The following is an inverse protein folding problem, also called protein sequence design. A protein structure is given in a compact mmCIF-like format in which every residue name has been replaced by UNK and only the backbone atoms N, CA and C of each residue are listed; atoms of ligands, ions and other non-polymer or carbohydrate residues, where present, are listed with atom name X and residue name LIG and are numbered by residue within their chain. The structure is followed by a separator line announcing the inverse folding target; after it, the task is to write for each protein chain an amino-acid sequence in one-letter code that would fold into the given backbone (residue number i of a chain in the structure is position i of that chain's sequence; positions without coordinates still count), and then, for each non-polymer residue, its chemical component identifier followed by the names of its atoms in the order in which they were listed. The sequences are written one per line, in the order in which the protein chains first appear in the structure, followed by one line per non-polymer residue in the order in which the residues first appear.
data_IF_147882468212
#
_entry.id   IF_147882468212
#
_cell.length_a   1.000
_cell.length_b   1.000
_cell.length_c   1.000
_cell.angle_alpha   90.00
_cell.angle_beta   90.00
_cell.angle_gamma   90.00
#
_symmetry.space_group_name_H-M   'P 1'
#
loop_
_entity.id
_entity.type
_entity.pdbx_description
1 polymer ?
#
# COMPACT_ATOMS: atom_id res chain seq x y z
N UNK A 1 24.60 -41.40 -85.50
CA UNK A 1 24.00 -42.03 -84.32
C UNK A 1 24.66 -41.03 -83.30
N UNK A 2 24.10 -40.14 -82.64
CA UNK A 2 24.33 -39.23 -81.48
C UNK A 2 22.68 -38.64 -80.77
N UNK A 3 22.54 -39.00 -79.46
CA UNK A 3 21.70 -39.08 -78.61
C UNK A 3 21.62 -37.41 -78.19
N UNK A 4 20.98 -36.67 -78.73
CA UNK A 4 19.94 -34.50 -78.49
C UNK A 4 20.31 -34.87 -77.03
N UNK A 5 21.04 -33.92 -75.90
CA UNK A 5 21.16 -33.46 -74.95
C UNK A 5 20.42 -32.36 -74.64
N UNK A 6 19.12 -32.19 -73.67
CA UNK A 6 18.35 -31.43 -73.37
C UNK A 6 18.72 -30.72 -72.15
N UNK A 7 19.21 -29.42 -72.52
CA UNK A 7 19.62 -28.34 -71.69
C UNK A 7 18.37 -27.83 -70.50
N UNK A 8 18.38 -28.39 -68.85
CA UNK A 8 17.26 -27.99 -68.61
C UNK A 8 17.58 -26.00 -67.84
N UNK A 9 15.97 -25.83 -68.20
CA UNK A 9 16.18 -24.57 -67.75
C UNK A 9 15.72 -24.04 -66.40
N UNK A 10 17.16 -23.23 -65.95
CA UNK A 10 17.14 -23.09 -64.35
C UNK A 10 16.18 -21.44 -64.63
N UNK A 11 15.08 -21.99 -64.00
CA UNK A 11 13.99 -20.87 -63.04
C UNK A 11 14.54 -19.84 -62.02
N UNK A 12 14.90 -18.79 -62.48
CA UNK A 12 15.32 -18.01 -61.50
C UNK A 12 13.78 -17.55 -61.34
N UNK A 13 13.42 -17.66 -59.68
CA UNK A 13 12.85 -16.86 -59.18
C UNK A 13 12.96 -15.75 -58.55
N UNK A 14 12.08 -14.50 -59.12
CA UNK A 14 12.74 -13.58 -58.86
C UNK A 14 11.95 -12.92 -57.39
N UNK A 15 12.70 -13.18 -56.57
CA UNK A 15 11.95 -12.80 -55.24
C UNK A 15 12.13 -11.15 -54.89
N UNK A 16 10.87 -10.72 -55.40
CA UNK A 16 10.29 -9.25 -55.15
C UNK A 16 11.15 -8.40 -53.60
N UNK A 17 12.24 -7.62 -53.57
CA UNK A 17 12.71 -7.06 -52.70
C UNK A 17 11.65 -6.53 -51.70
N UNK A 18 11.12 -5.71 -52.82
CA UNK A 18 9.66 -4.86 -52.10
C UNK A 18 8.60 -5.73 -50.98
N UNK A 19 8.50 -6.71 -50.81
CA UNK A 19 8.10 -7.01 -50.12
C UNK A 19 8.39 -7.61 -48.66
N UNK A 20 9.72 -7.29 -48.73
CA UNK A 20 10.63 -7.93 -47.37
C UNK A 20 10.43 -6.22 -46.66
N UNK A 21 10.14 -4.98 -47.67
CA UNK A 21 10.63 -3.55 -46.74
C UNK A 21 9.15 -3.70 -46.09
N UNK A 22 8.05 -4.13 -46.63
CA UNK A 22 6.71 -3.09 -46.06
C UNK A 22 6.33 -3.92 -45.34
N UNK A 23 6.77 -5.19 -45.02
CA UNK A 23 6.49 -6.38 -43.49
C UNK A 23 7.29 -5.98 -42.47
N UNK A 24 8.44 -5.43 -43.20
CA UNK A 24 9.17 -4.45 -41.40
C UNK A 24 9.01 -3.11 -41.11
N UNK A 25 8.02 -2.60 -42.02
CA UNK A 25 7.77 -1.39 -41.96
C UNK A 25 6.15 -1.74 -41.21
N UNK A 26 5.64 -2.67 -41.29
CA UNK A 26 4.41 -2.86 -40.64
C UNK A 26 4.52 -3.32 -39.46
N UNK A 27 5.76 -4.40 -39.19
CA UNK A 27 6.13 -4.58 -37.92
C UNK A 27 6.62 -3.43 -36.87
N UNK A 28 7.10 -2.21 -37.16
CA UNK A 28 7.30 -1.56 -36.89
C UNK A 28 6.19 -0.76 -36.18
N UNK A 29 5.27 -0.14 -37.10
CA UNK A 29 4.47 0.73 -36.83
C UNK A 29 3.34 0.06 -35.50
N UNK A 30 3.15 -1.60 -35.82
CA UNK A 30 3.01 -2.48 -34.35
C UNK A 30 3.08 -2.10 -33.19
N UNK A 31 4.56 -2.11 -33.29
CA UNK A 31 5.62 -2.86 -31.85
C UNK A 31 5.96 -0.98 -31.20
N UNK A 32 5.57 0.43 -32.27
CA UNK A 32 5.19 1.65 -31.37
C UNK A 32 4.43 1.85 -31.17
N UNK A 33 3.02 1.25 -31.74
CA UNK A 33 1.73 1.20 -31.25
C UNK A 33 1.57 0.43 -29.56
N UNK A 34 2.19 -0.41 -29.64
CA UNK A 34 2.16 -1.77 -28.07
C UNK A 34 2.85 -1.02 -27.09
N UNK A 35 4.09 -0.32 -27.45
CA UNK A 35 5.03 1.10 -26.52
C UNK A 35 3.88 1.94 -26.37
N UNK A 36 3.13 2.27 -26.83
CA UNK A 36 2.69 3.35 -26.36
C UNK A 36 1.35 2.98 -25.48
N UNK A 37 0.18 1.90 -25.87
CA UNK A 37 -0.52 1.17 -25.30
C UNK A 37 0.36 1.21 -23.78
N UNK A 38 1.57 0.74 -23.69
CA UNK A 38 2.10 0.54 -22.47
C UNK A 38 2.63 1.56 -21.26
N UNK A 39 3.02 2.74 -22.38
CA UNK A 39 2.86 3.76 -21.70
C UNK A 39 1.30 4.72 -20.99
N UNK A 40 0.40 4.08 -21.59
CA UNK A 40 -0.57 5.13 -21.25
C UNK A 40 -1.08 4.01 -20.40
N UNK A 41 -0.82 2.71 -19.85
CA UNK A 41 -0.97 1.95 -19.14
C UNK A 41 -0.38 2.20 -17.12
N UNK A 42 0.63 3.22 -17.90
CA UNK A 42 1.79 3.96 -16.99
C UNK A 42 1.30 5.04 -16.03
N UNK A 43 -0.20 5.39 -16.73
CA UNK A 43 -0.60 6.78 -15.84
C UNK A 43 -0.64 6.24 -14.04
N UNK A 44 0.20 6.63 -13.21
CA UNK A 44 -0.07 6.67 -11.79
C UNK A 44 -1.68 7.26 -11.95
N UNK A 45 -2.33 6.22 -11.14
CA UNK A 45 -3.57 6.68 -10.47
C UNK A 45 -3.62 7.51 -9.44
N UNK A 46 -4.10 8.84 -9.99
CA UNK A 46 -4.01 9.82 -9.56
C UNK A 46 -4.86 9.26 -8.22
N UNK A 47 -4.81 9.38 -7.05
CA UNK A 47 -5.60 9.21 -5.79
C UNK A 47 -6.59 10.06 -6.02
N UNK A 48 -8.32 10.19 -6.36
CA UNK A 48 -8.76 11.20 -6.10
C UNK A 48 -9.04 11.95 -5.12
N UNK A 49 -8.59 12.86 -5.05
CA UNK A 49 -8.81 13.47 -3.85
C UNK A 49 -9.70 14.17 -3.37
N UNK A 50 -10.35 13.97 -2.31
CA UNK A 50 -11.61 14.30 -1.25
C UNK A 50 -11.74 15.55 -1.10
N UNK A 51 -12.70 16.40 -1.79
CA UNK A 51 -12.68 18.06 -1.56
C UNK A 51 -13.25 18.55 -0.15
N UNK A 52 -13.98 17.29 0.42
CA UNK A 52 -14.30 17.73 1.92
C UNK A 52 -13.26 17.10 3.22
N UNK A 53 -11.88 16.00 2.79
CA UNK A 53 -11.26 15.72 3.60
C UNK A 53 -10.50 17.00 4.27
N UNK A 54 -11.16 16.70 5.71
CA UNK A 54 -9.95 18.11 6.22
C UNK A 54 -8.91 16.80 7.21
N UNK A 55 -8.27 17.80 8.44
CA UNK A 55 -7.25 17.23 9.04
C UNK A 55 -8.04 16.35 10.08
N UNK A 56 -9.18 17.27 10.63
CA UNK A 56 -10.06 16.45 12.22
C UNK A 56 -11.05 15.45 10.83
N UNK A 57 -11.08 14.89 9.81
CA UNK A 57 -11.45 13.65 9.34
C UNK A 57 -11.18 12.47 9.96
N UNK A 58 -10.10 12.53 10.49
CA UNK A 58 -9.08 11.48 10.92
C UNK A 58 -10.00 10.83 12.66
N UNK A 59 -10.42 11.66 12.94
CA UNK A 59 -10.40 11.67 14.40
C UNK A 59 -12.10 10.83 14.43
N UNK A 60 -11.98 10.04 15.72
CA UNK A 60 -12.86 9.05 15.89
C UNK A 60 -13.09 7.52 16.60
N UNK A 61 -13.15 6.52 16.61
CA UNK A 61 -13.05 5.63 16.62
C UNK A 61 -12.97 4.09 15.94
N UNK A 62 -12.03 3.81 16.01
CA UNK A 62 -11.93 2.71 14.88
C UNK A 62 -11.77 0.94 15.32
N UNK A 63 -12.25 0.20 15.02
CA UNK A 63 -12.51 -1.23 14.80
C UNK A 63 -11.08 -1.43 13.99
N UNK A 64 -10.17 -2.69 14.87
CA UNK A 64 -8.92 -3.15 13.86
C UNK A 64 -8.78 -4.57 13.90
N UNK A 65 -8.41 -5.65 13.31
CA UNK A 65 -8.17 -6.62 13.27
C UNK A 65 -6.19 -6.78 13.27
N UNK A 66 -5.53 -7.34 14.39
CA UNK A 66 -4.40 -7.67 14.39
C UNK A 66 -4.13 -8.76 14.86
N UNK A 67 -3.40 -9.63 14.34
CA UNK A 67 -3.19 -11.25 14.17
C UNK A 67 -4.21 -11.81 14.91
N UNK A 68 -5.32 -11.67 14.56
CA UNK A 68 -6.46 -12.36 14.71
C UNK A 68 -7.16 -12.03 16.07
N UNK A 69 -6.69 -11.15 16.61
CA UNK A 69 -7.37 -10.47 17.83
C UNK A 69 -8.13 -9.17 17.01
N UNK A 70 -9.17 -8.31 18.22
CA UNK A 70 -9.65 -7.36 17.84
C UNK A 70 -9.40 -6.06 18.49
N UNK A 71 -9.31 -5.16 17.95
CA UNK A 71 -8.90 -4.10 18.91
C UNK A 71 -9.93 -2.80 18.34
N UNK A 72 -9.84 -1.53 19.60
CA UNK A 72 -10.71 -0.81 19.22
C UNK A 72 -9.38 0.51 19.63
N UNK A 73 -9.44 0.84 18.92
CA UNK A 73 -8.56 2.67 18.67
C UNK A 73 -9.27 3.92 18.75
N UNK A 74 -8.86 4.73 19.83
CA UNK A 74 -9.53 6.53 19.49
C UNK A 74 -8.55 7.20 18.97
N UNK A 75 -8.45 7.61 17.64
CA UNK A 75 -7.99 8.78 17.85
C UNK A 75 -8.30 10.04 17.98
N UNK A 76 -7.26 11.05 18.87
CA UNK A 76 -8.19 12.47 19.53
C UNK A 76 -6.98 13.46 19.09
N UNK A 77 -7.63 14.88 19.45
CA UNK A 77 -5.89 15.46 19.50
C UNK A 77 -5.76 15.35 20.51
N UNK A 78 -3.95 15.57 20.31
CA UNK A 78 -3.26 15.36 21.03
C UNK A 78 -2.87 17.13 21.37
N UNK A 79 -2.37 17.63 20.58
CA UNK A 79 -2.37 19.52 20.67
C UNK A 79 -3.61 20.02 19.43
N UNK A 80 -3.55 20.96 19.44
CA UNK A 80 -3.80 21.92 18.14
C UNK A 80 -3.62 21.58 16.54
N UNK A 81 -2.50 20.90 16.38
CA UNK A 81 -1.96 19.78 14.98
C UNK A 81 -1.06 19.18 15.03
N UNK A 82 -1.68 18.24 16.03
CA UNK A 82 -1.18 16.68 16.17
C UNK A 82 -2.04 15.80 16.52
N UNK A 83 -2.44 14.93 16.39
CA UNK A 83 -3.13 13.80 16.80
C UNK A 83 -2.66 12.39 17.59
N UNK A 84 -3.31 11.74 18.56
CA UNK A 84 -2.65 10.54 18.66
C UNK A 84 -3.69 9.58 18.80
N UNK A 85 -3.22 8.17 18.85
CA UNK A 85 -3.69 7.09 19.02
C UNK A 85 -3.61 6.36 20.41
N UNK A 86 -4.57 5.93 20.57
CA UNK A 86 -4.81 4.82 21.49
C UNK A 86 -5.62 4.06 22.14
N UNK A 87 -5.44 2.77 22.36
CA UNK A 87 -6.01 1.50 22.56
C UNK A 87 -7.25 2.08 23.49
N UNK A 88 -8.41 1.46 23.70
CA UNK A 88 -9.19 1.64 24.76
C UNK A 88 -10.11 0.24 24.62
N UNK A 89 -9.96 -0.03 24.18
CA UNK A 89 -10.45 -2.10 24.04
C UNK A 89 -9.99 -2.49 23.60
N UNK A 90 -9.97 -3.98 23.18
CA UNK A 90 -9.01 -5.41 23.30
C UNK A 90 -10.08 -6.67 23.64
N UNK A 91 -10.13 -7.45 22.26
CA UNK A 91 -11.04 -8.71 22.20
C UNK A 91 -10.69 -9.43 23.77
N UNK A 92 -9.60 -9.59 23.66
CA UNK A 92 -8.89 -10.64 25.15
C UNK A 92 -8.30 -10.09 25.91
N UNK A 93 -8.88 -9.37 27.19
CA UNK A 93 -8.26 -8.68 27.95
C UNK A 93 -7.44 -9.24 28.84
N UNK A 94 -7.60 -10.87 29.24
CA UNK A 94 -6.88 -11.18 30.32
C UNK A 94 -6.02 -12.15 29.60
N UNK A 95 -5.17 -12.81 30.48
CA UNK A 95 -4.02 -13.65 29.97
C UNK A 95 -4.89 -15.32 30.15
N UNK A 96 -4.40 -16.82 29.84
CA UNK A 96 -4.75 -18.01 30.17
C UNK A 96 -4.86 -18.00 31.60
N UNK A 97 -4.01 -17.42 32.79
CA UNK A 97 -4.06 -17.35 34.23
C UNK A 97 -5.50 -16.35 34.76
N UNK A 98 -6.07 -15.80 34.00
CA UNK A 98 -7.19 -14.74 34.70
C UNK A 98 -6.73 -13.31 34.73
N UNK A 99 -5.20 -12.92 34.29
CA UNK A 99 -4.49 -11.68 34.54
C UNK A 99 -5.01 -10.78 33.84
N UNK A 100 -4.67 -9.56 34.41
CA UNK A 100 -5.08 -8.68 33.01
C UNK A 100 -3.57 -8.35 32.09
N UNK A 101 -3.24 -8.32 30.53
CA UNK A 101 -2.40 -8.18 29.69
C UNK A 101 -1.91 -6.89 29.88
N UNK A 102 -0.38 -6.79 29.98
CA UNK A 102 0.54 -5.98 29.77
C UNK A 102 1.19 -5.27 28.87
N UNK A 103 1.67 -4.60 28.72
CA UNK A 103 2.76 -4.30 27.50
C UNK A 103 3.75 -4.55 28.11
N UNK A 104 4.43 -5.62 28.19
CA UNK A 104 5.57 -6.29 28.67
C UNK A 104 7.01 -6.20 27.85
N UNK A 105 6.37 -6.23 26.42
CA UNK A 105 7.20 -6.04 25.32
C UNK A 105 7.50 -4.90 25.16
N UNK A 106 7.22 -3.61 25.82
CA UNK A 106 7.45 -2.26 25.73
C UNK A 106 9.16 -2.09 25.75
N UNK A 107 9.67 -1.02 24.67
CA UNK A 107 10.87 -0.91 24.89
C UNK A 107 11.44 0.04 26.00
N UNK A 108 10.09 0.86 26.69
CA UNK A 108 10.08 1.69 27.40
C UNK A 108 10.19 0.94 29.03
N UNK A 109 10.65 0.43 29.84
CA UNK A 109 10.33 -0.09 30.92
C UNK A 109 9.53 0.38 31.72
N UNK A 110 9.40 1.86 31.52
CA UNK A 110 8.08 2.71 32.85
C UNK A 110 6.99 1.68 32.41
N UNK A 111 7.00 1.78 30.79
CA UNK A 111 5.32 1.48 30.48
C UNK A 111 4.77 0.23 30.27
N UNK A 112 5.55 -0.90 30.81
CA UNK A 112 5.49 -2.43 30.63
C UNK A 112 4.48 -2.94 32.09
N UNK A 113 4.19 -1.91 32.63
CA UNK A 113 2.99 -2.38 33.77
C UNK A 113 1.63 -1.51 32.72
N UNK A 114 1.69 -1.18 31.71
CA UNK A 114 0.44 -0.36 31.25
C UNK A 114 -0.70 -1.33 30.53
N UNK A 115 -1.80 -1.73 31.14
CA UNK A 115 -3.12 -2.52 30.51
C UNK A 115 -2.73 -2.24 28.83
N UNK A 116 -2.69 -3.54 28.44
CA UNK A 116 -3.01 -3.65 26.59
C UNK A 116 -4.19 -2.62 26.05
N UNK A 117 -5.66 -2.91 26.97
CA UNK A 117 -6.28 -1.72 26.77
C UNK A 117 -5.91 -0.17 26.98
N UNK A 118 -4.93 0.03 27.06
CA UNK A 118 -4.58 1.91 27.20
C UNK A 118 -3.29 2.15 26.78
N UNK A 119 -3.17 1.12 25.79
CA UNK A 119 -1.19 1.24 25.32
C UNK A 119 -1.50 2.53 24.25
N UNK A 120 -0.66 3.94 24.31
CA UNK A 120 -0.45 4.49 23.17
C UNK A 120 0.05 3.89 21.88
N UNK A 121 -0.42 4.32 20.67
CA UNK A 121 -0.56 3.47 19.67
C UNK A 121 0.69 4.56 19.08
N UNK A 122 0.60 5.63 18.97
CA UNK A 122 1.50 6.88 17.86
C UNK A 122 0.95 8.18 18.75
N UNK A 123 1.62 8.92 18.54
CA UNK A 123 1.69 10.38 19.21
C UNK A 123 2.19 11.58 18.01
N UNK A 124 1.91 12.57 18.16
CA UNK A 124 2.56 13.71 17.11
C UNK A 124 2.38 13.21 15.46
N UNK A 125 1.51 12.63 15.32
CA UNK A 125 0.82 12.30 13.96
C UNK A 125 0.14 13.61 13.23
N UNK A 126 0.44 14.27 11.96
CA UNK A 126 0.32 15.36 11.85
C UNK A 126 -0.68 15.12 10.40
N UNK A 127 -1.53 16.06 9.74
CA UNK A 127 -2.03 15.81 8.75
C UNK A 127 -1.14 16.55 7.59
N UNK A 128 -0.80 16.38 6.51
CA UNK A 128 -0.05 16.61 5.13
C UNK A 128 -1.52 16.90 4.43
N UNK A 129 -1.79 18.08 4.43
CA UNK A 129 -3.11 18.65 3.03
C UNK A 129 -2.96 18.38 1.46
N UNK A 130 -1.16 18.55 1.18
CA UNK A 130 -0.61 18.09 -0.21
C UNK A 130 -1.10 16.85 -0.57
N UNK A 131 -0.91 16.01 0.56
CA UNK A 131 -1.03 14.58 0.29
C UNK A 131 -2.19 14.01 0.44
N UNK A 132 -2.98 14.72 1.46
CA UNK A 132 -4.27 14.17 1.87
C UNK A 132 -4.41 12.99 2.90
N UNK A 133 -3.15 13.40 3.83
CA UNK A 133 -3.00 12.01 4.35
C UNK A 133 -1.99 12.43 5.96
N UNK A 134 -2.33 11.22 6.90
CA UNK A 134 -1.47 12.04 7.74
C UNK A 134 -0.47 11.15 8.18
N UNK A 135 0.74 11.22 8.97
CA UNK A 135 1.95 10.90 8.96
C UNK A 135 2.90 11.66 9.86
N UNK A 136 4.66 11.75 9.70
CA UNK A 136 5.38 12.14 10.50
C UNK A 136 5.86 12.00 11.80
N UNK A 137 5.34 10.63 11.69
CA UNK A 137 5.61 9.78 12.97
C UNK A 137 5.77 8.44 13.22
N UNK A 138 6.09 7.78 14.38
CA UNK A 138 5.74 5.98 14.50
C UNK A 138 5.19 5.64 15.10
N UNK A 139 4.25 4.75 14.47
CA UNK A 139 3.34 3.88 15.23
C UNK A 139 4.22 2.27 16.10
N UNK A 140 3.42 2.33 17.59
CA UNK A 140 3.75 1.49 18.02
C UNK A 140 3.36 -0.35 18.00
N UNK A 141 4.17 -1.43 18.18
CA UNK A 141 3.55 -2.76 17.83
C UNK A 141 3.92 -2.95 18.94
N UNK A 142 2.66 -3.13 19.84
CA UNK A 142 3.04 -3.81 21.53
C UNK A 142 3.13 -5.13 21.10
N UNK A 143 2.73 -6.11 20.14
CA UNK A 143 2.81 -7.53 19.79
C UNK A 143 4.51 -7.81 19.50
N UNK A 144 5.02 -7.00 19.08
CA UNK A 144 6.71 -6.69 19.01
C UNK A 144 7.61 -6.15 19.56
N UNK A 145 6.83 -5.12 20.08
CA UNK A 145 7.64 -4.09 20.86
C UNK A 145 8.29 -3.62 19.79
N UNK A 146 8.45 -3.13 19.32
CA UNK A 146 9.07 -2.14 17.94
C UNK A 146 7.63 -0.87 17.63
N UNK A 147 8.86 0.04 17.03
CA UNK A 147 8.07 1.54 16.59
C UNK A 147 8.63 1.38 15.02
N UNK A 148 7.85 1.86 14.10
CA UNK A 148 8.05 1.60 12.83
C UNK A 148 7.05 3.47 11.60
N UNK A 149 7.60 3.68 11.19
CA UNK A 149 7.14 4.73 10.62
C UNK A 149 5.72 4.22 10.19
N UNK A 150 4.87 5.65 10.15
CA UNK A 150 3.77 5.18 10.14
C UNK A 150 2.83 6.14 8.97
N UNK A 151 1.73 6.11 7.58
CA UNK A 151 1.08 6.96 6.95
C UNK A 151 -0.46 6.09 7.37
N UNK A 152 -1.54 7.26 7.15
CA UNK A 152 -2.55 7.00 7.66
C UNK A 152 -3.63 7.60 6.08
N UNK A 153 -4.49 7.19 5.22
CA UNK A 153 -4.91 8.26 4.70
C UNK A 153 -6.53 7.11 4.97
N UNK A 154 -7.58 7.93 4.10
CA UNK A 154 -8.70 7.40 4.02
C UNK A 154 -8.27 6.42 2.35
N UNK A 155 -9.26 5.71 2.02
CA UNK A 155 -10.06 5.34 0.94
C UNK A 155 -11.37 5.28 0.95
N UNK A 156 -12.16 5.79 0.48
CA UNK A 156 -13.85 5.63 -0.12
C UNK A 156 -14.40 3.89 0.78
N UNK A 157 -14.38 2.87 0.50
CA UNK A 157 -15.32 1.77 0.61
C UNK A 157 -14.30 0.99 1.72
N UNK A 158 -12.94 1.08 1.77
CA UNK A 158 -12.35 0.43 3.06
C UNK A 158 -11.76 1.24 4.55
N UNK A 159 -12.04 2.44 4.72
CA UNK A 159 -11.88 2.71 5.93
C UNK A 159 -10.52 3.69 5.85
N UNK A 160 -10.30 3.92 7.00
CA UNK A 160 -8.78 4.17 7.28
C UNK A 160 -7.60 3.18 7.13
N UNK A 161 -6.52 3.18 6.33
CA UNK A 161 -5.35 2.47 5.70
C UNK A 161 -4.73 3.17 6.50
N UNK A 162 -3.87 2.52 7.55
CA UNK A 162 -2.43 2.65 8.01
C UNK A 162 -1.54 1.79 7.72
N UNK A 163 -0.89 2.27 7.08
CA UNK A 163 0.22 1.91 6.43
C UNK A 163 1.94 2.03 6.89
N UNK A 164 2.54 1.16 7.59
CA UNK A 164 3.85 0.84 8.67
C UNK A 164 4.82 0.40 7.56
N UNK A 165 5.65 1.30 7.78
CA UNK A 165 6.71 0.69 7.02
C UNK A 165 8.15 0.81 7.88
N UNK A 166 9.15 -0.23 7.82
CA UNK A 166 10.16 -0.31 8.42
C UNK A 166 11.53 -0.79 7.63
N UNK A 167 12.14 0.08 7.16
CA UNK A 167 13.44 -0.29 6.59
C UNK A 167 12.57 -0.34 4.86
N UNK A 168 12.87 -1.62 4.30
CA UNK A 168 12.14 -2.13 3.09
C UNK A 168 10.88 -2.92 3.26
N UNK A 169 10.45 -3.16 4.31
CA UNK A 169 9.08 -3.84 4.50
C UNK A 169 7.89 -2.62 4.26
N UNK A 170 6.96 -3.07 4.16
CA UNK A 170 5.51 -2.16 4.55
C UNK A 170 4.32 -2.94 4.63
N UNK A 171 4.01 -2.94 5.61
CA UNK A 171 2.67 -3.72 5.95
C UNK A 171 1.73 -2.89 6.11
N UNK A 172 0.52 -3.18 5.30
CA UNK A 172 -0.56 -1.92 5.89
C UNK A 172 -1.88 -3.16 6.50
N UNK A 173 -2.82 -2.46 7.05
CA UNK A 173 -3.70 -2.54 8.32
C UNK A 173 -5.16 -1.47 7.47
N UNK A 174 -5.95 -2.42 7.62
CA UNK A 174 -6.91 -1.48 7.66
C UNK A 174 -8.24 -1.24 8.85
N UNK A 175 -8.22 0.00 9.10
CA UNK A 175 -8.94 0.65 10.29
C UNK A 175 -10.41 0.94 10.06
N UNK A 176 -11.02 -0.04 10.73
CA UNK A 176 -13.12 0.83 10.56
C UNK A 176 -13.49 1.46 11.01
N UNK A 177 -13.82 2.77 10.60
CA UNK A 177 -14.43 3.80 11.55
C UNK A 177 -15.34 3.20 12.19
N UNK A 178 -15.57 3.22 13.34
CA UNK A 178 -16.68 3.41 14.11
C UNK A 178 -17.99 4.57 14.43
N UNK A 179 -19.18 3.79 14.34
CA UNK A 179 -20.37 5.48 14.03
C UNK A 179 -20.60 5.78 15.60
#
# INVERSE_FOLDING_TARGET
MFPYSRKSAQNYEIIPIFATAHRKFLRMKSLIIIVFAFFSAMLPAFAQEDPNLSADSILGEYEVLHQDEYARVRISHETDSTYMAQVFWIDDMYDKRGRIRLDEKNPDRSLREVPCNQIVLMTGLKYDAQKQRWGDTKLYDPTRGVRANVTCEFREEKGLRVRISFLCFAQTSWWKKLN
#
